data_IF_373106335763
#
_entry.id   IF_373106335763
#
_cell.length_a   1.000
_cell.length_b   1.000
_cell.length_c   1.000
_cell.angle_alpha   90.00
_cell.angle_beta   90.00
_cell.angle_gamma   90.00
#
_symmetry.space_group_name_H-M   'P 1'
#
loop_
_entity.id
_entity.type
_entity.pdbx_description
1 polymer ?
#
# COMPACT_ATOMS: atom_id res chain seq x y z
N UNK A 1 6.73 11.30 -27.49
CA UNK A 1 7.26 10.35 -26.78
C UNK A 1 6.51 9.01 -26.97
N UNK A 2 7.54 7.79 -27.24
CA UNK A 2 7.51 6.33 -27.16
C UNK A 2 6.89 5.75 -26.24
N UNK A 3 5.92 5.11 -26.49
CA UNK A 3 4.96 4.64 -25.58
C UNK A 3 5.46 2.72 -25.51
N UNK A 4 5.76 1.89 -24.41
CA UNK A 4 6.21 1.10 -24.32
C UNK A 4 5.08 0.33 -24.55
N UNK A 5 4.47 -0.76 -25.53
CA UNK A 5 3.61 -2.13 -25.57
C UNK A 5 4.04 -3.22 -25.46
N UNK A 6 3.19 -3.96 -25.05
CA UNK A 6 2.96 -5.38 -24.77
C UNK A 6 1.48 -5.81 -25.55
N UNK A 7 1.90 -6.93 -26.41
CA UNK A 7 0.79 -7.69 -26.60
C UNK A 7 0.96 -9.03 -26.51
N UNK A 8 -0.54 -9.71 -26.06
CA UNK A 8 -0.62 -10.92 -25.59
C UNK A 8 -1.85 -11.78 -26.07
N UNK A 9 -1.88 -13.14 -25.65
CA UNK A 9 -3.20 -13.84 -25.82
C UNK A 9 -3.99 -14.65 -24.79
N UNK A 10 -5.07 -14.57 -24.30
CA UNK A 10 -5.41 -15.74 -23.12
C UNK A 10 -6.42 -16.10 -23.78
N UNK A 11 -6.59 -18.13 -23.13
CA UNK A 11 -7.23 -18.72 -23.76
C UNK A 11 -8.02 -19.46 -22.64
N UNK A 12 -9.40 -18.53 -22.12
CA UNK A 12 -10.16 -19.14 -20.99
C UNK A 12 -11.37 -19.94 -21.70
N UNK A 13 -11.51 -20.83 -20.51
CA UNK A 13 -13.17 -21.40 -21.10
C UNK A 13 -13.90 -21.13 -21.51
N UNK A 14 -13.85 -19.88 -21.25
CA UNK A 14 -15.28 -18.92 -21.42
C UNK A 14 -15.00 -17.31 -21.97
N UNK A 15 -14.24 -17.12 -23.08
CA UNK A 15 -13.68 -16.11 -23.20
C UNK A 15 -14.96 -14.91 -22.88
N UNK A 16 -16.29 -14.65 -23.21
CA UNK A 16 -17.23 -14.17 -23.08
C UNK A 16 -17.10 -13.71 -21.45
N UNK A 17 -17.28 -14.62 -20.84
CA UNK A 17 -17.40 -14.67 -18.71
C UNK A 17 -16.78 -13.99 -18.86
N UNK A 18 -15.21 -13.89 -19.46
CA UNK A 18 -14.13 -13.87 -18.59
C UNK A 18 -14.06 -12.43 -18.88
N UNK A 19 -14.75 -11.62 -19.65
CA UNK A 19 -14.60 -10.55 -20.35
C UNK A 19 -15.47 -9.44 -19.51
N UNK A 20 -17.04 -10.07 -19.10
CA UNK A 20 -17.55 -9.92 -18.40
C UNK A 20 -17.08 -9.24 -16.79
N UNK A 21 -16.20 -10.62 -16.28
CA UNK A 21 -15.68 -10.42 -14.94
C UNK A 21 -14.58 -8.83 -14.91
N UNK A 22 -13.58 -8.83 -15.98
CA UNK A 22 -12.80 -7.78 -16.54
C UNK A 22 -13.54 -6.65 -15.84
N UNK A 23 -14.58 -6.13 -16.94
CA UNK A 23 -15.84 -5.00 -16.86
C UNK A 23 -16.07 -4.43 -15.53
N UNK A 24 -16.27 -5.68 -15.21
CA UNK A 24 -17.14 -5.72 -13.47
C UNK A 24 -16.16 -5.19 -12.66
N UNK A 25 -15.31 -5.77 -12.28
CA UNK A 25 -13.74 -5.65 -11.83
C UNK A 25 -12.58 -4.51 -11.54
N UNK A 26 -12.83 -4.34 -12.85
CA UNK A 26 -11.58 -2.55 -13.29
C UNK A 26 -12.52 -1.67 -12.99
N UNK A 27 -13.69 -1.23 -12.99
CA UNK A 27 -14.64 -0.21 -12.90
C UNK A 27 -14.38 0.65 -11.63
N UNK A 28 -13.56 -0.26 -10.59
CA UNK A 28 -13.14 0.81 -8.99
C UNK A 28 -11.33 1.42 -9.40
N UNK A 29 -11.13 1.20 -10.64
CA UNK A 29 -9.73 1.10 -10.34
C UNK A 29 -9.42 1.61 -12.16
N UNK A 30 -9.94 1.92 -12.47
CA UNK A 30 -10.04 2.36 -14.02
C UNK A 30 -11.43 2.59 -14.64
N UNK A 31 -11.02 3.35 -15.66
CA UNK A 31 -11.44 4.08 -16.52
C UNK A 31 -12.21 3.03 -17.40
N UNK A 32 -13.46 2.28 -17.43
CA UNK A 32 -13.75 1.11 -18.41
C UNK A 32 -14.68 1.29 -19.29
N UNK A 33 -14.47 1.10 -20.63
CA UNK A 33 -14.95 1.42 -22.06
C UNK A 33 -15.33 0.07 -22.25
N UNK A 34 -16.65 -0.30 -22.57
CA UNK A 34 -16.64 -1.65 -23.22
C UNK A 34 -17.69 -1.25 -24.54
N UNK A 35 -17.26 -1.79 -25.76
CA UNK A 35 -18.13 -1.97 -27.16
C UNK A 35 -18.08 -3.78 -27.71
N UNK A 36 -19.19 -4.14 -27.33
CA UNK A 36 -19.57 -5.55 -27.58
C UNK A 36 -18.13 -6.33 -27.14
N UNK A 37 -17.46 -7.14 -28.48
CA UNK A 37 -16.31 -7.92 -27.97
C UNK A 37 -14.97 -7.31 -27.74
N UNK A 38 -14.87 -5.78 -27.04
CA UNK A 38 -13.41 -5.08 -26.87
C UNK A 38 -14.09 -4.35 -25.67
N UNK A 39 -13.17 -4.42 -24.91
CA UNK A 39 -12.64 -3.72 -23.78
C UNK A 39 -11.88 -2.56 -24.28
N UNK A 40 -11.52 -1.76 -23.27
CA UNK A 40 -10.38 -0.76 -23.68
C UNK A 40 -10.76 -0.04 -21.37
N UNK A 41 -9.79 -0.32 -21.13
CA UNK A 41 -8.79 -0.28 -19.86
C UNK A 41 -8.31 0.91 -19.69
N UNK A 42 -8.33 2.12 -19.02
CA UNK A 42 -7.84 3.23 -19.27
C UNK A 42 -7.94 4.05 -17.61
N UNK A 43 -6.28 4.29 -17.30
CA UNK A 43 -6.09 4.31 -15.96
C UNK A 43 -4.73 5.54 -16.28
N UNK A 44 -4.41 6.22 -14.54
CA UNK A 44 -3.03 6.67 -14.75
C UNK A 44 -1.48 5.71 -14.72
N UNK A 45 -1.97 5.05 -15.10
CA UNK A 45 -0.42 3.87 -15.09
C UNK A 45 -0.21 3.31 -16.10
N UNK A 46 -1.40 3.54 -17.20
CA UNK A 46 -1.30 3.27 -18.63
C UNK A 46 -2.88 3.08 -19.16
N UNK A 47 -3.11 1.65 -20.32
CA UNK A 47 -4.10 1.52 -21.04
C UNK A 47 -4.06 0.06 -21.20
N UNK A 48 -5.29 -0.67 -21.38
CA UNK A 48 -5.32 -1.89 -21.87
C UNK A 48 -6.43 -2.05 -23.05
N UNK A 49 -6.04 -2.70 -24.18
CA UNK A 49 -6.80 -3.07 -24.80
C UNK A 49 -7.36 -5.14 -24.91
N UNK A 50 -8.59 -5.09 -24.37
CA UNK A 50 -8.73 -6.37 -24.67
C UNK A 50 -9.93 -6.77 -25.54
N UNK A 51 -9.98 -7.91 -26.58
CA UNK A 51 -10.98 -8.05 -27.66
C UNK A 51 -11.41 -10.03 -27.77
N UNK A 52 -12.09 -9.90 -27.67
CA UNK A 52 -13.16 -10.82 -27.81
C UNK A 52 -12.65 -11.48 -29.18
N UNK A 53 -11.94 -12.21 -29.86
CA UNK A 53 -11.54 -13.31 -31.05
C UNK A 53 -12.19 -14.81 -31.32
N UNK A 54 -13.12 -15.67 -31.15
CA UNK A 54 -13.33 -16.44 -31.52
C UNK A 54 -12.89 -17.13 -30.12
N UNK A 55 -12.61 -18.13 -29.63
CA UNK A 55 -12.21 -18.31 -28.14
C UNK A 55 -11.37 -18.21 -27.61
N UNK A 56 -10.70 -16.92 -27.72
CA UNK A 56 -9.58 -16.53 -27.27
C UNK A 56 -9.46 -15.01 -27.00
N UNK A 57 -9.02 -14.08 -26.11
CA UNK A 57 -8.90 -12.51 -25.52
C UNK A 57 -7.69 -12.20 -26.19
N UNK A 58 -7.51 -11.87 -27.22
CA UNK A 58 -6.09 -10.59 -27.43
C UNK A 58 -6.19 -9.83 -26.75
N UNK A 59 -5.06 -9.23 -26.07
CA UNK A 59 -4.76 -7.95 -24.89
C UNK A 59 -3.45 -7.24 -25.55
N UNK A 60 -3.79 -5.91 -26.00
CA UNK A 60 -2.97 -5.05 -26.06
C UNK A 60 -2.74 -4.09 -24.60
N UNK A 61 -1.09 -4.20 -24.29
CA UNK A 61 -0.70 -2.70 -23.46
C UNK A 61 -0.10 -2.14 -23.90
N UNK A 62 -0.65 -0.34 -23.46
CA UNK A 62 0.18 0.44 -23.57
C UNK A 62 0.81 1.28 -22.43
N UNK A 63 1.92 2.00 -22.01
CA UNK A 63 2.60 2.22 -20.71
C UNK A 63 3.53 3.05 -21.26
N UNK A 64 3.73 4.68 -20.20
CA UNK A 64 4.47 5.49 -20.27
C UNK A 64 5.84 5.21 -19.75
N UNK A 65 5.89 3.95 -19.42
CA UNK A 65 7.38 3.48 -19.06
C UNK A 65 7.23 2.05 -18.93
N UNK A 66 8.82 1.19 -19.35
CA UNK A 66 9.00 -0.40 -19.30
C UNK A 66 8.39 -0.67 -17.96
N UNK A 67 8.54 -0.10 -16.95
CA UNK A 67 7.95 -0.32 -15.60
C UNK A 67 6.49 -0.41 -15.16
N UNK A 68 5.91 0.63 -15.60
CA UNK A 68 4.43 0.61 -15.57
C UNK A 68 3.94 -0.26 -16.42
N UNK A 69 4.09 -0.51 -17.11
CA UNK A 69 3.92 -1.92 -18.90
C UNK A 69 4.21 -2.86 -17.91
N UNK A 70 5.31 -3.75 -16.94
CA UNK A 70 5.04 -4.94 -16.14
C UNK A 70 4.18 -4.56 -15.29
N UNK A 71 4.06 -3.18 -14.36
CA UNK A 71 2.88 -3.38 -13.52
C UNK A 71 1.50 -4.36 -14.03
N UNK A 72 1.57 -3.21 -14.99
CA UNK A 72 -0.15 -3.19 -16.25
C UNK A 72 -0.44 -4.68 -16.59
N UNK A 73 0.68 -5.35 -16.76
CA UNK A 73 0.67 -6.47 -17.54
C UNK A 73 0.31 -7.49 -16.37
N UNK A 74 0.98 -7.63 -15.18
CA UNK A 74 0.96 -8.26 -13.82
C UNK A 74 -0.46 -8.69 -13.44
N UNK A 75 -0.71 -7.08 -13.38
CA UNK A 75 -2.56 -6.71 -12.74
C UNK A 75 -3.44 -7.43 -13.66
N UNK A 76 -3.03 -7.48 -14.88
CA UNK A 76 -4.42 -8.12 -15.83
C UNK A 76 -3.88 -9.84 -15.53
N UNK A 77 -2.85 -10.39 -15.45
CA UNK A 77 -2.57 -11.80 -15.60
C UNK A 77 -3.03 -12.11 -14.33
N UNK A 78 -2.78 -11.58 -13.15
CA UNK A 78 -3.13 -12.31 -11.38
C UNK A 78 -4.95 -11.96 -11.78
N UNK A 79 -5.00 -10.72 -12.78
CA UNK A 79 -7.22 -10.98 -12.25
C UNK A 79 -7.32 -12.03 -13.60
N UNK A 80 -6.99 -11.75 -14.54
CA UNK A 80 -6.97 -13.11 -15.36
C UNK A 80 -7.54 -14.53 -14.80
N UNK A 81 -6.20 -15.18 -14.08
CA UNK A 81 -6.00 -16.35 -13.30
C UNK A 81 -7.35 -16.12 -12.36
N UNK A 82 -7.30 -15.57 -11.33
CA UNK A 82 -8.31 -15.34 -10.84
C UNK A 82 -10.17 -15.58 -10.89
N UNK A 83 -9.76 -14.79 -12.21
CA UNK A 83 -11.69 -15.27 -12.50
C UNK A 83 -11.66 -16.47 -13.16
N UNK A 84 -10.39 -16.60 -13.81
CA UNK A 84 -11.01 -18.35 -14.07
C UNK A 84 -10.62 -19.29 -13.25
N UNK A 85 -10.28 -19.21 -11.61
CA UNK A 85 -10.30 -20.09 -10.37
C UNK A 85 -9.60 -21.38 -11.04
N UNK A 86 -10.23 -22.35 -10.40
CA UNK A 86 -9.82 -23.94 -10.89
C UNK A 86 -9.81 -24.30 -12.61
N UNK A 87 -10.38 -23.49 -13.18
CA UNK A 87 -10.67 -23.81 -14.66
C UNK A 87 -9.76 -23.38 -15.43
N UNK A 88 -9.37 -24.15 -16.97
CA UNK A 88 -7.64 -24.16 -18.11
C UNK A 88 -8.07 -22.64 -17.89
N UNK A 89 -6.71 -21.97 -17.70
CA UNK A 89 -6.31 -21.06 -18.57
C UNK A 89 -5.32 -20.92 -19.41
N UNK A 90 -4.76 -20.55 -20.25
CA UNK A 90 -3.29 -20.17 -20.87
C UNK A 90 -3.04 -18.77 -21.34
N UNK A 91 -2.02 -18.42 -21.09
CA UNK A 91 -1.95 -16.95 -21.24
C UNK A 91 -0.51 -16.51 -21.56
N UNK A 92 -0.02 -16.02 -22.88
CA UNK A 92 1.31 -16.20 -23.28
C UNK A 92 1.40 -14.71 -24.17
N UNK A 93 2.24 -14.39 -23.46
CA UNK A 93 3.01 -12.62 -24.06
C UNK A 93 4.08 -12.81 -25.61
N UNK A 94 3.71 -12.01 -26.33
CA UNK A 94 4.46 -11.82 -27.47
C UNK A 94 5.86 -10.97 -26.90
N UNK A 95 6.73 -11.63 -26.36
CA UNK A 95 8.15 -11.33 -25.55
C UNK A 95 8.48 -12.26 -25.33
N UNK A 96 10.02 -12.17 -25.15
CA UNK A 96 10.86 -13.65 -25.09
C UNK A 96 10.61 -13.99 -23.47
N UNK A 97 9.72 -14.80 -22.87
CA UNK A 97 9.84 -15.59 -21.55
C UNK A 97 10.66 -15.73 -20.87
N UNK A 98 10.80 -14.68 -20.08
CA UNK A 98 12.19 -14.34 -19.04
C UNK A 98 11.73 -14.39 -17.92
N UNK A 99 12.01 -15.53 -17.23
CA UNK A 99 11.77 -14.60 -15.59
C UNK A 99 12.65 -13.20 -15.52
N UNK A 100 12.34 -12.15 -14.98
CA UNK A 100 12.35 -10.68 -14.94
C UNK A 100 12.68 -10.35 -13.50
N UNK A 101 13.32 -9.74 -12.80
CA UNK A 101 13.21 -8.94 -11.81
C UNK A 101 12.07 -8.83 -12.06
N UNK A 102 11.21 -8.44 -10.79
CA UNK A 102 10.06 -7.54 -10.41
C UNK A 102 10.08 -6.39 -10.47
N UNK A 103 9.34 -5.10 -11.45
CA UNK A 103 9.89 -3.62 -11.34
C UNK A 103 9.75 -2.98 -10.05
N UNK A 104 10.53 -2.34 -9.30
CA UNK A 104 10.34 -1.71 -7.92
C UNK A 104 10.61 -2.42 -6.86
N UNK A 105 10.84 -4.12 -7.12
CA UNK A 105 11.25 -4.84 -6.46
C UNK A 105 12.85 -4.01 -5.61
N UNK A 106 13.35 -3.71 -4.91
CA UNK A 106 14.52 -3.55 -4.15
C UNK A 106 14.85 -4.63 -2.88
N UNK A 107 16.49 -4.83 -2.63
CA UNK A 107 17.13 -5.29 -1.32
C UNK A 107 17.16 -3.84 -0.93
N UNK A 108 16.72 -4.42 0.92
CA UNK A 108 17.04 -3.21 1.46
C UNK A 108 18.17 -3.49 2.66
N UNK A 109 19.10 -2.98 3.38
CA UNK A 109 19.41 -3.10 4.07
C UNK A 109 19.77 -2.31 5.43
N UNK A 110 19.45 -3.10 6.44
CA UNK A 110 19.30 -2.53 7.83
C UNK A 110 20.48 -1.81 8.30
N UNK A 111 21.11 -0.54 8.25
CA UNK A 111 21.86 0.28 8.75
C UNK A 111 21.93 0.50 10.49
N UNK A 112 20.90 0.87 10.69
CA UNK A 112 20.64 1.18 11.96
C UNK A 112 19.10 0.84 12.34
N UNK A 113 19.21 0.58 14.03
CA UNK A 113 18.03 0.06 14.85
C UNK A 113 17.46 0.43 15.80
N UNK A 114 16.32 1.30 16.26
CA UNK A 114 16.59 2.15 17.90
C UNK A 114 14.76 1.80 17.99
N UNK A 115 15.25 2.09 19.46
CA UNK A 115 13.79 2.29 20.10
C UNK A 115 13.43 3.87 20.05
N UNK A 116 12.03 4.04 19.54
CA UNK A 116 11.75 5.78 19.55
C UNK A 116 10.79 6.02 20.13
N UNK A 117 10.16 4.99 20.98
CA UNK A 117 8.86 5.01 21.83
C UNK A 117 9.21 3.74 22.57
N UNK A 118 8.71 3.44 23.75
CA UNK A 118 8.56 2.12 24.24
C UNK A 118 7.80 0.89 23.78
N UNK A 119 6.82 1.41 22.94
CA UNK A 119 6.14 0.47 21.81
C UNK A 119 6.46 0.50 20.41
N UNK A 120 8.00 1.64 19.92
CA UNK A 120 8.10 1.99 18.52
C UNK A 120 9.52 1.63 18.38
N UNK A 121 9.83 1.07 17.21
CA UNK A 121 11.30 0.35 17.06
C UNK A 121 11.78 1.38 15.66
N UNK A 122 12.10 2.03 15.34
CA UNK A 122 12.60 2.23 14.00
C UNK A 122 13.41 1.74 13.18
N UNK A 123 13.48 1.52 12.40
CA UNK A 123 14.88 0.79 11.35
C UNK A 123 15.32 2.20 10.38
N UNK A 124 16.46 2.20 10.36
CA UNK A 124 16.95 3.20 9.23
C UNK A 124 17.39 2.35 8.18
N UNK A 125 17.18 2.00 6.70
CA UNK A 125 17.58 1.22 5.85
C UNK A 125 17.95 2.05 4.51
N UNK A 126 19.24 0.92 4.08
CA UNK A 126 19.40 1.92 2.99
C UNK A 126 19.19 0.88 1.45
N UNK A 127 19.41 1.71 0.63
CA UNK A 127 18.97 0.74 -0.60
C UNK A 127 19.79 1.61 -1.77
N UNK A 128 19.88 0.96 -3.37
CA UNK A 128 20.40 1.76 -4.31
C UNK A 128 19.71 3.14 -4.71
N UNK A 129 18.61 3.24 -4.88
CA UNK A 129 17.76 4.28 -4.92
C UNK A 129 16.41 4.47 -4.08
N UNK A 130 17.16 5.22 -3.12
CA UNK A 130 15.72 6.26 -2.08
C UNK A 130 15.81 7.33 -2.65
N UNK A 131 16.13 7.76 -3.61
CA UNK A 131 14.94 9.47 -4.38
C UNK A 131 13.78 9.00 -4.66
N UNK A 132 14.04 8.06 -5.37
CA UNK A 132 12.51 7.40 -5.62
C UNK A 132 11.21 7.48 -4.66
N UNK A 133 11.71 7.60 -3.71
CA UNK A 133 10.46 8.07 -2.46
C UNK A 133 10.39 8.84 -1.70
N UNK A 134 10.71 10.12 -2.50
CA UNK A 134 10.44 11.96 -2.43
C UNK A 134 9.69 11.83 -3.18
N UNK A 135 8.22 12.54 -2.01
CA UNK A 135 7.44 13.10 -2.88
C UNK A 135 6.64 12.09 -3.67
N UNK A 136 7.00 10.69 -3.06
CA UNK A 136 6.03 9.35 -3.87
C UNK A 136 5.07 9.39 -2.66
N UNK A 137 4.12 8.08 -3.21
CA UNK A 137 3.24 7.47 -2.13
C UNK A 137 4.16 6.65 -0.93
N UNK A 138 3.86 6.32 0.54
CA UNK A 138 4.04 6.54 1.67
C UNK A 138 4.60 4.80 1.81
N UNK A 139 3.09 3.99 1.58
CA UNK A 139 3.60 2.66 1.93
C UNK A 139 4.11 1.89 0.95
N UNK A 140 5.09 0.67 1.59
CA UNK A 140 5.58 -0.29 1.11
C UNK A 140 5.35 -1.70 1.58
N UNK A 141 4.93 -2.70 -0.06
CA UNK A 141 5.44 -4.18 0.60
C UNK A 141 7.17 -4.70 1.23
N UNK A 142 7.05 -4.83 2.24
CA UNK A 142 8.29 -5.16 2.75
C UNK A 142 8.28 -6.91 2.93
N UNK A 143 9.04 -7.53 2.12
CA UNK A 143 9.54 -8.76 2.08
C UNK A 143 10.30 -9.56 2.84
N UNK A 144 9.61 -10.47 3.59
CA UNK A 144 10.75 -10.45 4.91
C UNK A 144 11.44 -11.99 4.77
N UNK A 145 12.20 -11.94 4.65
CA UNK A 145 13.01 -13.69 4.43
C UNK A 145 13.07 -14.46 5.67
N UNK A 146 12.87 -15.29 5.75
CA UNK A 146 13.31 -16.17 7.05
C UNK A 146 14.60 -16.16 7.62
N UNK A 147 15.14 -15.52 8.39
CA UNK A 147 16.30 -15.28 8.87
C UNK A 147 17.07 -16.67 9.35
N UNK A 148 18.57 -16.10 9.02
CA UNK A 148 19.87 -17.09 8.84
C UNK A 148 19.47 -17.78 7.45
N UNK A 149 19.04 -17.09 6.29
CA UNK A 149 18.76 -18.12 5.13
C UNK A 149 18.91 -16.74 4.37
N UNK A 150 20.16 -16.97 2.69
CA UNK A 150 20.08 -15.74 2.15
C UNK A 150 19.13 -15.91 1.21
N UNK A 151 18.57 -14.52 1.32
CA UNK A 151 17.00 -14.38 0.49
C UNK A 151 17.22 -14.46 -0.94
N UNK A 152 16.04 -15.26 -1.20
CA UNK A 152 15.99 -15.22 -2.60
C UNK A 152 14.58 -14.51 -3.08
N UNK A 153 14.77 -14.28 -4.39
CA UNK A 153 13.49 -12.54 -5.02
C UNK A 153 12.47 -13.54 -5.69
N UNK A 154 11.38 -12.94 -5.35
CA UNK A 154 10.17 -13.33 -6.46
C UNK A 154 10.46 -12.74 -7.65
N UNK A 155 10.41 -13.33 -8.90
CA UNK A 155 10.30 -13.04 -10.13
C UNK A 155 9.49 -12.41 -10.91
N UNK A 156 9.04 -12.29 -11.99
CA UNK A 156 7.75 -12.16 -13.12
C UNK A 156 7.73 -13.40 -13.79
N UNK A 157 6.96 -14.18 -13.66
CA UNK A 157 6.27 -15.47 -14.71
C UNK A 157 6.42 -15.14 -16.11
N UNK A 158 6.90 -15.87 -17.16
CA UNK A 158 6.53 -15.97 -18.61
C UNK A 158 4.89 -15.56 -18.66
N UNK A 159 4.08 -15.93 -18.17
CA UNK A 159 2.57 -15.97 -18.30
C UNK A 159 2.62 -14.03 -17.57
N UNK A 160 3.36 -13.52 -17.22
CA UNK A 160 3.45 -12.28 -16.67
C UNK A 160 2.60 -11.82 -14.80
N UNK A 161 2.45 -13.05 -14.29
CA UNK A 161 2.18 -13.40 -13.26
C UNK A 161 3.27 -12.65 -11.70
N UNK A 162 2.87 -12.65 -10.72
CA UNK A 162 4.26 -13.09 -10.04
C UNK A 162 4.51 -14.32 -9.13
N UNK A 163 5.94 -14.47 -9.33
CA UNK A 163 6.30 -15.62 -9.04
C UNK A 163 7.00 -15.56 -7.48
N UNK A 164 6.02 -15.81 -6.54
CA UNK A 164 5.61 -16.10 -5.55
C UNK A 164 6.59 -17.08 -4.79
N UNK A 165 7.48 -17.32 -4.13
CA UNK A 165 8.06 -18.40 -3.40
C UNK A 165 7.29 -19.25 -2.39
N UNK A 166 7.34 -20.68 -2.44
CA UNK A 166 6.87 -21.28 -1.72
C UNK A 166 7.80 -22.06 -0.41
N UNK A 167 7.58 -22.71 0.59
CA UNK A 167 8.19 -23.83 1.27
C UNK A 167 9.75 -23.05 1.92
N UNK A 168 10.88 -23.38 1.82
CA UNK A 168 12.18 -22.79 2.62
C UNK A 168 12.20 -20.73 2.11
N UNK A 169 12.06 -21.07 1.14
CA UNK A 169 12.20 -19.23 0.55
C UNK A 169 11.07 -18.97 0.45
N UNK A 170 10.11 -18.80 1.09
CA UNK A 170 8.47 -18.58 1.62
C UNK A 170 9.16 -17.07 2.18
N UNK A 171 8.58 -16.63 1.66
CA UNK A 171 8.87 -14.71 2.15
C UNK A 171 7.54 -13.86 2.81
N UNK A 172 7.35 -13.43 4.40
CA UNK A 172 6.73 -13.03 4.41
C UNK A 172 6.42 -11.32 4.45
N UNK A 173 5.26 -11.16 3.62
CA UNK A 173 4.90 -9.53 3.34
C UNK A 173 3.91 -8.89 3.97
N UNK A 174 4.50 -7.41 4.41
CA UNK A 174 3.93 -6.72 5.11
C UNK A 174 3.93 -5.19 4.63
N UNK A 175 2.54 -4.42 4.70
CA UNK A 175 2.57 -3.15 4.53
C UNK A 175 3.48 -2.46 5.49
N UNK A 176 4.20 -1.51 5.15
CA UNK A 176 4.63 -0.11 6.50
C UNK A 176 4.88 1.10 5.99
N UNK A 177 4.54 2.36 6.52
CA UNK A 177 5.04 3.40 6.02
C UNK A 177 6.39 3.69 6.38
N UNK A 178 6.89 4.20 4.57
CA UNK A 178 8.44 5.05 4.53
C UNK A 178 7.94 6.41 5.55
N UNK A 179 8.88 6.36 6.84
CA UNK A 179 8.48 7.86 7.39
C UNK A 179 9.36 9.27 6.88
N UNK A 180 10.69 8.39 6.41
CA UNK A 180 11.16 9.50 6.07
C UNK A 180 12.73 9.01 5.16
N UNK A 181 12.73 10.00 4.25
CA UNK A 181 13.72 9.59 3.32
C UNK A 181 15.11 10.47 3.28
N UNK A 182 16.15 10.40 3.57
CA UNK A 182 17.60 10.83 3.76
C UNK A 182 18.27 10.39 2.65
N UNK A 183 18.50 11.64 0.86
CA UNK A 183 18.92 11.04 0.41
C UNK A 183 20.48 11.74 -0.01
N UNK A 184 20.78 12.24 0.87
CA UNK A 184 22.27 12.53 1.30
C UNK A 184 22.86 11.46 1.54
N UNK A 185 22.25 10.60 2.95
CA UNK A 185 22.53 9.65 3.29
C UNK A 185 22.43 7.94 2.37
N UNK A 186 21.42 8.39 1.56
CA UNK A 186 20.72 7.08 0.77
C UNK A 186 20.41 6.42 1.47
N UNK A 187 19.62 6.88 2.80
CA UNK A 187 18.54 5.92 3.61
C UNK A 187 16.95 6.50 3.94
N UNK A 188 16.17 5.53 4.51
CA UNK A 188 15.19 5.69 5.05
C UNK A 188 14.42 4.75 5.91
N UNK A 189 13.63 5.61 7.04
CA UNK A 189 13.32 5.04 8.29
C UNK A 189 12.00 4.39 7.58
N UNK A 190 11.98 3.30 8.63
CA UNK A 190 10.15 2.49 8.74
C UNK A 190 10.59 2.49 10.10
N UNK A 191 8.96 2.80 10.49
CA UNK A 191 8.79 2.94 12.08
C UNK A 191 7.92 1.09 12.42
N UNK A 192 8.21 0.79 13.16
CA UNK A 192 7.28 -0.71 13.46
C UNK A 192 6.94 -0.54 15.06
N UNK A 193 5.27 -0.74 15.25
CA UNK A 193 4.84 -0.80 16.26
C UNK A 193 4.77 -2.12 16.83
N UNK A 194 5.64 -2.19 17.88
CA UNK A 194 6.06 -3.52 18.57
C UNK A 194 4.60 -3.92 19.27
N UNK A 195 4.08 -4.98 19.62
CA UNK A 195 3.31 -4.83 20.28
C UNK A 195 3.57 -6.76 20.47
N UNK A 196 2.53 -7.13 21.63
CA UNK A 196 3.10 -8.97 21.94
C UNK A 196 2.00 -9.44 21.24
N UNK A 197 2.21 -10.70 21.10
CA UNK A 197 1.51 -11.89 20.84
C UNK A 197 0.54 -11.98 21.67
N UNK A 198 -0.60 -12.52 21.11
CA UNK A 198 -2.11 -13.14 21.64
C UNK A 198 -1.68 -14.77 21.41
N UNK A 199 -0.58 -15.31 20.92
CA UNK A 199 -0.21 -16.96 20.83
C UNK A 199 -0.31 -16.53 19.33
N UNK A 200 -0.16 -15.91 18.67
CA UNK A 200 -0.61 -16.13 17.35
C UNK A 200 0.97 -15.56 16.63
N UNK A 201 1.88 -15.74 15.86
CA UNK A 201 2.79 -15.34 14.83
C UNK A 201 2.55 -14.04 14.31
N UNK A 202 3.41 -12.82 14.87
CA UNK A 202 3.64 -11.40 14.22
C UNK A 202 4.87 -11.22 13.84
N UNK A 203 4.90 -11.83 12.41
CA UNK A 203 6.37 -12.25 11.84
C UNK A 203 6.74 -10.49 11.16
N UNK A 204 5.69 -9.56 11.01
CA UNK A 204 6.23 -8.52 11.05
C UNK A 204 6.71 -7.14 12.13
N UNK A 205 6.29 -7.86 13.12
CA UNK A 205 6.11 -6.65 14.64
C UNK A 205 7.83 -7.64 15.03
N UNK A 206 7.85 -8.97 14.77
CA UNK A 206 8.91 -10.01 15.12
C UNK A 206 10.46 -9.46 14.31
N UNK A 207 10.21 -9.09 12.78
CA UNK A 207 11.16 -8.53 12.41
C UNK A 207 11.48 -6.93 12.90
N UNK A 208 10.83 -6.44 12.82
CA UNK A 208 11.00 -4.76 13.84
C UNK A 208 11.67 -5.28 14.91
N UNK A 209 11.25 -6.33 15.75
CA UNK A 209 11.71 -6.18 16.97
C UNK A 209 13.31 -6.97 17.10
N UNK A 210 13.85 -7.83 16.22
CA UNK A 210 14.92 -8.51 16.27
C UNK A 210 15.73 -8.01 14.84
N UNK A 211 15.41 -7.16 14.47
CA UNK A 211 16.39 -6.47 13.31
C UNK A 211 17.52 -5.84 13.74
N UNK A 212 18.65 -6.23 12.98
CA UNK A 212 19.85 -5.45 13.58
C UNK A 212 21.02 -5.12 11.92
N UNK A 213 21.39 -4.19 12.41
CA UNK A 213 22.79 -3.75 11.26
C UNK A 213 23.22 -4.82 10.47
N UNK A 214 22.95 -4.80 9.03
CA UNK A 214 23.28 -6.13 8.31
C UNK A 214 22.22 -6.84 7.80
N UNK A 215 21.33 -6.86 8.24
CA UNK A 215 19.70 -7.97 7.93
C UNK A 215 19.30 -6.92 6.52
N UNK A 216 18.77 -8.10 5.98
CA UNK A 216 18.67 -7.95 4.69
C UNK A 216 16.61 -8.12 4.12
N UNK A 217 16.05 -7.17 3.57
CA UNK A 217 14.45 -7.46 3.32
C UNK A 217 14.51 -6.78 1.81
N UNK A 218 13.34 -7.41 1.54
CA UNK A 218 12.95 -6.75 0.20
C UNK A 218 11.79 -5.95 0.33
N UNK A 219 11.59 -4.69 -0.85
CA UNK A 219 10.81 -3.90 -0.99
C UNK A 219 9.99 -3.45 -1.96
N UNK A 220 9.08 -3.85 -1.94
CA UNK A 220 8.09 -3.56 -3.33
C UNK A 220 7.21 -2.39 -2.57
N UNK A 221 7.19 -1.04 -4.50
CA UNK A 221 6.36 -0.09 -4.21
C UNK A 221 7.15 1.18 -4.94
N UNK A 222 6.84 2.39 -3.87
CA UNK A 222 5.71 2.66 -2.71
C UNK A 222 3.96 2.52 -3.55
N UNK A 223 3.27 2.72 -2.55
CA UNK A 223 2.03 2.72 -3.08
C UNK A 223 1.30 3.24 -1.84
N UNK A 224 0.04 2.99 -2.06
CA UNK A 224 -0.82 3.41 -0.86
C UNK A 224 -0.70 5.16 -0.45
N UNK A 225 -1.10 5.63 -1.63
CA UNK A 225 -1.16 7.20 -1.26
C UNK A 225 -0.26 7.98 -0.72
N UNK A 226 0.24 9.27 -1.12
CA UNK A 226 0.87 10.34 -0.10
C UNK A 226 -0.07 11.49 0.49
N UNK A 227 0.84 12.84 -0.17
CA UNK A 227 0.48 14.22 0.67
C UNK A 227 -0.89 14.66 0.02
N UNK A 228 -2.11 14.65 0.98
CA UNK A 228 -2.83 14.92 0.38
C UNK A 228 -3.01 16.60 -0.33
N UNK A 229 -3.22 16.69 -1.72
CA UNK A 229 -3.78 18.38 -2.10
C UNK A 229 -4.77 18.38 -1.41
N UNK A 230 -4.33 19.21 -0.20
CA UNK A 230 -5.72 19.61 0.80
C UNK A 230 -4.69 21.01 1.74
N UNK A 231 -5.81 21.86 2.00
CA UNK A 231 -5.08 22.81 2.78
C UNK A 231 -5.79 23.13 4.59
N UNK A 232 -6.77 22.20 4.26
CA UNK A 232 -7.70 21.93 5.73
C UNK A 232 -7.80 20.57 5.85
N UNK A 233 -6.52 20.21 6.93
CA UNK A 233 -7.04 18.33 7.00
C UNK A 233 -7.33 18.19 8.30
N UNK A 234 -7.82 17.26 8.63
CA UNK A 234 -7.93 16.07 9.52
C UNK A 234 -7.36 14.60 9.54
N UNK A 235 -6.46 14.87 10.75
CA UNK A 235 -5.95 13.49 10.61
C UNK A 235 -6.12 12.57 11.25
N UNK A 236 -6.22 11.43 11.98
CA UNK A 236 -6.23 10.67 12.73
C UNK A 236 -5.99 9.47 12.70
N UNK A 237 -5.39 8.65 13.22
CA UNK A 237 -5.08 7.22 13.83
C UNK A 237 -4.64 6.82 15.38
N UNK A 238 -4.28 5.03 15.15
CA UNK A 238 -3.76 4.75 15.88
C UNK A 238 -2.21 4.41 15.92
N UNK A 239 -0.93 4.13 16.38
CA UNK A 239 0.44 4.15 16.48
C UNK A 239 0.52 3.57 14.92
N UNK A 240 -0.55 2.47 14.60
CA UNK A 240 0.33 2.22 13.62
C UNK A 240 0.21 3.23 12.13
N UNK A 241 -0.49 4.11 12.46
CA UNK A 241 -0.58 5.33 11.46
C UNK A 241 0.40 6.57 11.60
N UNK A 242 0.65 6.30 13.15
CA UNK A 242 1.59 7.27 13.44
C UNK A 242 2.85 7.77 12.97
N UNK A 243 3.55 6.81 11.88
CA UNK A 243 4.20 6.98 10.78
C UNK A 243 3.97 7.66 9.64
N UNK A 244 2.89 7.80 9.10
CA UNK A 244 2.14 8.33 8.34
C UNK A 244 1.77 9.73 8.72
N UNK A 245 0.90 9.59 9.57
CA UNK A 245 0.59 11.20 10.03
C UNK A 245 1.80 11.86 10.30
N UNK A 246 3.43 11.25 10.21
CA UNK A 246 4.22 12.15 11.17
C UNK A 246 5.19 12.98 10.02
N UNK A 247 4.69 11.69 8.79
CA UNK A 247 5.22 12.20 7.32
C UNK A 247 3.98 13.24 6.63
N UNK A 248 2.99 13.39 6.62
CA UNK A 248 2.03 14.43 6.52
C UNK A 248 2.62 15.26 6.91
N UNK A 249 2.70 15.53 8.22
CA UNK A 249 2.87 16.79 9.13
C UNK A 249 4.51 17.44 8.32
N UNK A 250 5.73 16.68 8.25
CA UNK A 250 6.70 16.67 7.58
C UNK A 250 6.40 17.72 6.29
N UNK A 251 5.75 16.98 5.25
CA UNK A 251 6.20 17.34 4.36
C UNK A 251 4.31 18.37 3.83
N UNK A 252 3.87 18.31 5.04
CA UNK A 252 2.41 19.63 4.61
C UNK A 252 3.19 21.06 4.23
N UNK A 253 2.86 21.98 3.43
CA UNK A 253 2.37 23.30 3.12
C UNK A 253 2.25 23.91 3.88
N UNK A 254 3.27 25.36 4.14
CA UNK A 254 3.21 26.24 5.41
C UNK A 254 1.57 26.75 5.67
N UNK A 255 0.87 26.93 4.63
CA UNK A 255 -0.11 27.10 3.88
C UNK A 255 -1.92 26.40 4.69
N UNK A 256 -1.14 25.20 5.35
CA UNK A 256 -1.75 24.26 5.72
C UNK A 256 -2.36 24.62 6.89
N UNK A 257 -3.17 24.16 7.63
CA UNK A 257 -4.20 23.79 8.69
C UNK A 257 -4.67 22.79 9.33
N UNK A 258 -3.86 21.72 10.06
CA UNK A 258 -4.71 20.03 10.03
C UNK A 258 -4.66 20.69 11.56
N UNK A 259 -5.83 19.53 11.98
CA UNK A 259 -6.19 19.02 13.30
C UNK A 259 -6.39 17.56 13.47
N UNK A 260 -5.20 16.89 13.90
CA UNK A 260 -4.46 15.58 14.03
C UNK A 260 -5.01 14.77 15.86
N UNK A 261 -5.48 13.85 15.66
CA UNK A 261 -6.23 12.68 16.80
C UNK A 261 -5.43 11.25 16.74
N UNK A 262 -3.88 11.73 17.76
CA UNK A 262 -3.43 9.88 17.58
C UNK A 262 -3.70 9.29 18.89
N UNK A 263 -3.84 8.15 18.51
CA UNK A 263 -4.33 7.20 19.91
C UNK A 263 -2.52 6.47 19.70
N UNK A 264 -2.19 6.59 21.38
CA UNK A 264 -1.48 5.66 21.44
C UNK A 264 -1.41 4.93 22.53
N UNK A 265 -0.47 4.01 23.40
CA UNK A 265 -0.69 3.74 24.60
C UNK A 265 -0.58 4.44 25.82
N UNK A 266 0.42 5.33 26.18
CA UNK A 266 0.34 6.53 27.13
C UNK A 266 1.77 7.45 26.84
N UNK A 267 1.60 8.66 27.35
CA UNK A 267 2.67 9.83 26.85
C UNK A 267 3.84 9.34 26.67
N UNK A 268 4.28 8.36 27.12
CA UNK A 268 6.02 7.59 27.02
C UNK A 268 6.15 7.09 25.26
N UNK A 269 4.46 6.97 24.65
CA UNK A 269 4.32 6.83 23.36
C UNK A 269 4.35 7.53 22.57
N UNK A 270 4.26 9.25 22.66
CA UNK A 270 4.09 10.22 21.86
C UNK A 270 5.61 10.82 21.11
N UNK A 271 5.53 10.89 20.03
CA UNK A 271 6.82 10.98 19.07
C UNK A 271 6.63 12.82 19.08
N UNK A 272 7.61 13.46 18.91
CA UNK A 272 7.88 14.52 18.73
C UNK A 272 7.20 14.60 17.27
N UNK A 273 6.66 15.47 16.47
CA UNK A 273 5.89 15.91 15.85
C UNK A 273 6.11 17.22 15.13
N UNK A 274 6.84 17.25 13.75
CA UNK A 274 7.43 18.78 13.36
C UNK A 274 6.55 19.25 11.82
N UNK A 275 6.24 20.33 11.94
CA UNK A 275 5.43 20.80 11.14
C UNK A 275 5.66 22.27 10.47
N UNK A 276 6.14 22.22 9.42
CA UNK A 276 5.87 24.30 8.78
C UNK A 276 4.40 24.69 8.52
N UNK A 277 2.82 23.83 8.97
CA UNK A 277 1.98 24.17 8.98
C UNK A 277 1.07 24.43 10.08
N UNK A 278 0.34 25.51 10.30
CA UNK A 278 -0.84 25.01 11.52
C UNK A 278 -1.13 23.96 11.94
N UNK A 279 -1.05 23.41 12.97
CA UNK A 279 -1.37 21.94 14.00
C UNK A 279 -1.65 22.00 15.05
N UNK A 280 -2.59 21.69 15.08
CA UNK A 280 -3.53 21.30 16.48
C UNK A 280 -3.41 19.77 16.64
N UNK A 281 -2.87 19.05 17.70
CA UNK A 281 -2.42 17.60 17.87
C UNK A 281 -3.26 17.64 19.59
N UNK A 282 -4.02 16.77 19.24
CA UNK A 282 -4.71 15.77 20.66
C UNK A 282 -4.05 14.71 20.35
N UNK A 283 -3.43 13.89 21.71
CA UNK A 283 -3.17 12.52 22.00
C UNK A 283 -4.24 11.93 22.87
N UNK A 284 -4.73 10.69 22.31
CA UNK A 284 -5.60 9.90 22.87
C UNK A 284 -4.67 9.12 23.96
N UNK A 285 -4.88 8.59 24.84
CA UNK A 285 -4.51 7.59 25.67
C UNK A 285 -5.23 6.00 25.98
N UNK A 286 -4.43 4.74 25.52
CA UNK A 286 -5.52 3.87 25.81
C UNK A 286 -4.87 3.12 27.39
N UNK A 287 -3.93 4.03 27.90
CA UNK A 287 -3.64 3.71 29.29
C UNK A 287 -3.61 1.94 29.56
N UNK A 288 -2.93 1.15 28.79
CA UNK A 288 -2.47 -0.19 29.11
C UNK A 288 -4.09 -1.03 28.48
N UNK A 289 -5.16 -0.39 27.55
CA UNK A 289 -6.40 -1.53 27.30
C UNK A 289 -5.69 -1.36 26.05
N UNK A 290 -5.75 -2.73 25.68
CA UNK A 290 -5.35 -3.54 24.08
C UNK A 290 -5.77 -2.25 22.98
N UNK A 291 -4.80 -2.36 21.74
CA UNK A 291 -5.13 -1.74 20.91
C UNK A 291 -6.34 -2.34 20.31
N UNK A 292 -7.22 -1.48 19.49
CA UNK A 292 -8.56 -1.50 19.07
C UNK A 292 -9.57 -2.09 19.72
N UNK A 293 -9.76 -2.27 20.96
CA UNK A 293 -10.54 -2.74 21.93
C UNK A 293 -10.73 -1.08 22.68
N UNK A 294 -9.63 -0.33 22.99
CA UNK A 294 -10.65 1.35 23.64
C UNK A 294 -11.67 1.69 22.65
N UNK A 295 -11.92 1.82 22.24
CA UNK A 295 -12.99 2.20 21.53
C UNK A 295 -12.59 4.02 21.60
N UNK A 296 -11.91 4.53 21.64
CA UNK A 296 -11.74 5.56 21.98
C UNK A 296 -11.49 6.98 20.99
N UNK A 297 -10.65 5.90 19.58
CA UNK A 297 -10.66 6.77 18.42
C UNK A 297 -11.78 7.41 17.96
N UNK A 298 -12.44 6.22 17.45
CA UNK A 298 -14.02 6.64 16.58
C UNK A 298 -14.84 7.37 17.77
N UNK A 299 -14.75 7.59 18.81
CA UNK A 299 -15.66 7.89 20.03
C UNK A 299 -15.60 9.81 19.49
N UNK A 300 -14.19 9.99 18.99
CA UNK A 300 -13.25 11.20 19.68
C UNK A 300 -13.44 12.29 17.73
N UNK A 301 -13.29 11.22 17.22
CA UNK A 301 -13.11 11.48 15.40
C UNK A 301 -14.33 11.56 15.04
N UNK A 302 -15.27 11.44 15.27
CA UNK A 302 -16.53 10.98 15.07
C UNK A 302 -17.22 12.70 15.32
N UNK A 303 -17.39 13.14 16.58
CA UNK A 303 -17.94 14.33 16.73
C UNK A 303 -16.59 15.75 15.96
N UNK A 304 -15.82 15.49 15.48
CA UNK A 304 -14.43 16.67 14.86
C UNK A 304 -15.04 16.50 13.53
N UNK A 305 -15.03 15.70 12.96
CA UNK A 305 -15.45 14.98 11.31
C UNK A 305 -17.17 15.93 11.33
N UNK A 306 -17.83 15.72 12.29
CA UNK A 306 -19.18 16.51 11.80
C UNK A 306 -18.94 18.00 11.58
N UNK A 307 -17.77 18.58 12.38
CA UNK A 307 -17.64 19.65 12.11
C UNK A 307 -16.57 20.33 11.00
N UNK A 308 -16.41 19.33 10.43
CA UNK A 308 -15.38 19.41 9.09
C UNK A 308 -16.41 20.04 8.03
N UNK A 309 -16.00 20.97 7.17
CA UNK A 309 -16.30 22.04 6.00
C UNK A 309 -15.90 20.89 4.92
N UNK A 310 -16.89 21.04 4.12
CA UNK A 310 -17.30 20.32 2.80
C UNK A 310 -15.87 19.87 1.98
N UNK A 311 -14.68 21.02 2.09
CA UNK A 311 -13.08 21.21 1.81
C UNK A 311 -12.19 20.33 2.27
N UNK A 312 -12.87 19.79 3.46
CA UNK A 312 -11.55 19.38 4.42
C UNK A 312 -11.07 18.15 3.97
N UNK A 313 -9.96 17.95 3.89
CA UNK A 313 -9.33 16.37 3.50
C UNK A 313 -9.80 15.86 4.63
N UNK A 314 -10.04 14.40 4.88
CA UNK A 314 -10.16 13.75 6.04
C UNK A 314 -9.13 12.39 5.88
N UNK A 315 -7.89 12.35 6.53
CA UNK A 315 -7.33 11.26 6.49
C UNK A 315 -7.07 10.22 7.49
N UNK A 316 -7.44 8.74 7.74
CA UNK A 316 -7.63 7.52 8.63
C UNK A 316 -6.98 6.65 8.70
N UNK A 317 -5.92 6.30 9.00
CA UNK A 317 -5.19 4.74 9.43
C UNK A 317 -5.65 4.47 10.87
N UNK A 318 -6.42 3.27 11.37
CA UNK A 318 -6.57 2.74 12.23
C UNK A 318 -6.65 1.49 12.24
N UNK A 319 -7.07 0.30 13.08
CA UNK A 319 -7.69 -0.81 13.05
C UNK A 319 -8.91 -0.89 11.91
N UNK A 320 -9.08 -1.59 11.84
CA UNK A 320 -10.37 -2.42 10.70
C UNK A 320 -12.10 -1.90 11.29
N UNK A 321 -11.93 -2.30 12.19
CA UNK A 321 -13.36 -2.54 12.74
C UNK A 321 -13.86 -1.18 13.13
N UNK A 322 -12.93 -0.14 13.70
CA UNK A 322 -12.71 1.37 14.08
C UNK A 322 -12.94 2.54 12.73
N UNK A 323 -12.45 1.73 11.73
CA UNK A 323 -12.31 2.39 10.29
C UNK A 323 -13.67 2.53 9.55
N UNK A 324 -14.34 1.21 9.76
CA UNK A 324 -15.51 1.03 8.62
C UNK A 324 -16.81 2.13 9.20
N UNK A 325 -17.12 2.26 10.95
CA UNK A 325 -17.76 2.81 10.78
C UNK A 325 -17.55 4.20 10.96
N UNK A 326 -16.83 4.63 10.53
CA UNK A 326 -16.23 6.20 10.57
C UNK A 326 -16.46 6.43 8.51
N UNK A 327 -15.75 5.40 8.01
CA UNK A 327 -16.04 5.57 6.27
C UNK A 327 -17.09 5.36 6.39
N UNK A 328 -18.47 4.60 6.99
CA UNK A 328 -19.49 4.73 6.64
C UNK A 328 -20.18 6.23 6.99
N UNK A 329 -20.04 6.58 8.00
CA UNK A 329 -20.64 8.06 8.54
C UNK A 329 -19.97 8.94 7.14
N UNK A 330 -19.34 8.92 6.97
CA UNK A 330 -18.51 10.15 5.91
C UNK A 330 -19.64 9.92 4.64
N UNK A 331 -19.40 8.73 4.08
CA UNK A 331 -20.36 8.39 2.86
C UNK A 331 -21.60 8.82 3.02
N UNK A 332 -22.33 8.27 4.19
CA UNK A 332 -23.66 8.57 4.45
C UNK A 332 -24.28 10.41 5.03
N UNK A 333 -23.15 11.29 4.68
CA UNK A 333 -23.32 12.66 4.66
C UNK A 333 -23.01 13.07 3.50
N UNK A 334 -22.26 12.08 2.15
CA UNK A 334 -21.63 12.60 0.44
C UNK A 334 -20.67 12.99 1.12
N UNK A 335 -19.42 13.16 1.69
CA UNK A 335 -18.41 13.57 1.93
C UNK A 335 -17.83 13.47 0.53
N UNK A 336 -17.03 14.18 -0.25
CA UNK A 336 -16.37 13.40 -1.21
C UNK A 336 -15.61 12.64 -0.88
N UNK A 337 -15.31 11.74 -2.49
CA UNK A 337 -14.38 10.78 -1.90
C UNK A 337 -13.04 10.70 -2.17
N UNK A 338 -13.11 12.07 -2.90
CA UNK A 338 -11.83 12.31 -3.32
C UNK A 338 -10.98 13.02 -2.13
N UNK A 339 -11.82 13.75 -1.39
CA UNK A 339 -11.23 14.31 0.47
C UNK A 339 -11.49 13.73 1.16
N UNK A 340 -11.31 12.05 1.32
CA UNK A 340 -11.63 11.13 1.68
C UNK A 340 -10.61 9.92 1.55
N UNK A 341 -9.72 9.86 2.92
CA UNK A 341 -9.16 8.10 3.05
C UNK A 341 -8.75 7.64 4.10
N UNK A 342 -9.81 6.57 4.45
CA UNK A 342 -10.44 6.26 5.59
C UNK A 342 -9.75 4.40 5.31
N UNK A 343 -8.65 4.20 6.07
CA UNK A 343 -8.02 2.90 5.88
C UNK A 343 -7.68 1.95 7.26
N UNK A 344 -8.42 0.71 6.99
CA UNK A 344 -8.16 0.15 7.80
C UNK A 344 -6.67 -0.44 7.81
N UNK A 345 -5.71 0.09 9.22
CA UNK A 345 -4.12 -0.94 8.87
C UNK A 345 -4.51 -2.42 8.84
N UNK A 346 -4.83 -2.83 9.96
CA UNK A 346 -5.07 -4.05 10.65
C UNK A 346 -6.36 -4.54 11.14
N UNK A 347 -6.34 -5.35 11.49
CA UNK A 347 -7.57 -6.50 12.27
C UNK A 347 -7.25 -8.13 12.54
N UNK A 348 -8.05 -8.23 13.44
CA UNK A 348 -8.36 -9.67 13.66
C UNK A 348 -7.91 -10.41 12.68
N UNK A 349 -8.54 -10.40 11.10
CA UNK A 349 -8.74 -11.42 10.11
C UNK A 349 -7.94 -10.51 8.98
N UNK A 350 -7.07 -9.57 9.21
CA UNK A 350 -6.25 -9.49 8.11
C UNK A 350 -4.62 -9.54 8.31
N UNK A 351 -4.14 -10.53 7.90
CA UNK A 351 -2.92 -11.64 8.06
C UNK A 351 -1.80 -10.38 7.10
#
# INVERSE_FOLDING_TARGET
MDRFTLSGQAIPVDPERMLCEICEHFVEHSEVKRDGDHVNLASEVGEANIRKQGGCLSIDISCPSAQLLQLVRSSIAEHLFMFAGEEPLELNWHDEAVLTPIPGLTEIRVVAARHVTPHMRRLTLACDDVARFVGADYHIRLLIPKKGRKPVWPVTRADGRLGWLNGEDEMVIRIYTIRSVDVVRGEMDIDFVLHESDGRPMPGAEFGRHAEPGDVAGLLGPGGGGLPDARHMILAGDDTALPAISRILAEAPADARLQVLIEVDDVADQLPLCSRASVEITWLHRKGIAPGKAGILGSVVLPVIEQAGPDTYIWIGCEKSEARPIRNHLKSRGHDKKRMCVIGYWGENKH
#
